data_IF_221412317960
#
_entry.id   IF_221412317960
#
_cell.length_a   1.000
_cell.length_b   1.000
_cell.length_c   1.000
_cell.angle_alpha   90.00
_cell.angle_beta   90.00
_cell.angle_gamma   90.00
#
_symmetry.space_group_name_H-M   'P 1'
#
loop_
_entity.id
_entity.type
_entity.pdbx_description
1 polymer ?
#
# COMPACT_ATOMS: atom_id res chain seq x y z
N UNK A 1 -4.23 -46.11 30.29
CA UNK A 1 -4.64 -45.85 29.12
C UNK A 1 -5.48 -44.64 29.42
N UNK A 2 -4.58 -43.18 29.10
CA UNK A 2 -5.69 -42.35 29.08
C UNK A 2 -4.74 -41.06 28.74
N UNK A 3 -3.07 -41.19 28.20
CA UNK A 3 -2.14 -40.25 27.57
C UNK A 3 -2.82 -40.34 26.18
N UNK A 4 -3.03 -40.98 25.56
CA UNK A 4 -3.11 -40.98 23.75
C UNK A 4 -4.80 -39.96 23.61
N UNK A 5 -5.68 -40.32 24.68
CA UNK A 5 -6.42 -38.70 23.91
C UNK A 5 -5.91 -37.44 24.68
N UNK A 6 -5.59 -37.09 25.36
CA UNK A 6 -4.92 -35.86 26.03
C UNK A 6 -3.73 -35.59 24.13
N UNK A 7 -3.05 -36.28 23.74
CA UNK A 7 -2.44 -36.03 22.51
C UNK A 7 -2.79 -36.18 21.34
N UNK A 8 -4.15 -36.84 21.33
CA UNK A 8 -4.30 -36.95 19.78
C UNK A 8 -5.05 -35.68 19.91
N UNK A 9 -6.48 -34.84 21.17
CA UNK A 9 -6.93 -33.71 21.21
C UNK A 9 -5.59 -32.11 21.04
N UNK A 10 -4.80 -32.73 21.53
CA UNK A 10 -4.23 -31.46 21.36
C UNK A 10 -3.80 -31.28 20.06
N UNK A 11 -3.26 -32.30 19.19
CA UNK A 11 -2.91 -32.61 17.96
C UNK A 11 -3.88 -31.79 16.92
N UNK A 12 -5.32 -32.82 17.44
CA UNK A 12 -6.66 -32.55 16.62
C UNK A 12 -6.28 -30.28 16.80
N UNK A 13 -6.19 -29.92 17.50
CA UNK A 13 -6.72 -28.60 17.87
C UNK A 13 -5.18 -27.74 17.65
N UNK A 14 -3.77 -28.12 16.88
CA UNK A 14 -3.33 -27.67 16.72
C UNK A 14 -3.43 -27.54 15.14
N UNK A 15 -3.56 -28.61 14.43
CA UNK A 15 -4.17 -28.60 13.12
C UNK A 15 -5.72 -27.35 12.71
N UNK A 16 -6.26 -27.71 13.65
CA UNK A 16 -7.44 -27.24 13.44
C UNK A 16 -7.29 -25.53 13.75
N UNK A 17 -6.28 -25.10 14.04
CA UNK A 17 -6.20 -23.16 14.61
C UNK A 17 -5.38 -23.25 13.59
N UNK A 18 -4.19 -24.23 12.76
CA UNK A 18 -3.34 -23.68 11.75
C UNK A 18 -4.22 -24.01 10.31
N UNK A 19 -5.24 -24.77 10.00
CA UNK A 19 -5.82 -25.13 9.10
C UNK A 19 -7.02 -24.01 8.92
N UNK A 20 -7.74 -23.85 9.56
CA UNK A 20 -8.24 -22.21 9.71
C UNK A 20 -7.56 -20.93 9.74
N UNK A 21 -6.54 -20.24 10.38
CA UNK A 21 -5.57 -19.51 9.73
C UNK A 21 -5.29 -19.71 8.63
N UNK A 22 -4.57 -20.88 7.39
CA UNK A 22 -4.51 -20.84 6.41
C UNK A 22 -5.89 -20.84 5.72
N UNK A 23 -6.96 -21.35 5.73
CA UNK A 23 -8.56 -21.21 5.36
C UNK A 23 -8.90 -19.76 5.06
N UNK A 24 -8.36 -18.91 6.31
CA UNK A 24 -8.75 -17.34 6.19
C UNK A 24 -7.72 -17.08 5.16
N UNK A 25 -6.36 -16.66 5.69
CA UNK A 25 -5.55 -16.43 4.14
C UNK A 25 -6.15 -16.84 2.88
N UNK A 26 -6.19 -17.89 2.27
CA UNK A 26 -6.96 -18.27 1.49
C UNK A 26 -8.16 -17.44 0.98
N UNK A 27 -9.08 -17.54 1.61
CA UNK A 27 -10.69 -16.59 1.44
C UNK A 27 -10.12 -15.23 1.37
N UNK A 28 -8.99 -14.79 1.65
CA UNK A 28 -8.74 -13.35 1.68
C UNK A 28 -8.49 -12.96 0.09
N UNK A 29 -7.38 -13.94 -0.27
CA UNK A 29 -6.64 -14.18 -1.12
C UNK A 29 -7.13 -14.57 -2.79
N UNK A 30 -8.54 -15.70 -2.19
CA UNK A 30 -9.49 -15.82 -3.31
C UNK A 30 -10.94 -14.68 -3.80
N UNK A 31 -11.13 -13.77 -2.78
CA UNK A 31 -12.23 -12.77 -2.70
C UNK A 31 -11.70 -11.46 -2.81
N UNK A 32 -10.24 -11.36 -3.00
CA UNK A 32 -9.57 -9.91 -2.88
C UNK A 32 -10.24 -8.58 -2.74
N UNK A 33 -11.87 -8.92 -1.48
CA UNK A 33 -12.37 -7.74 -0.75
C UNK A 33 -12.16 -7.86 0.36
N UNK A 34 -11.32 -6.78 0.61
CA UNK A 34 -10.65 -6.41 2.52
C UNK A 34 -11.81 -6.45 3.59
N UNK A 35 -13.38 -5.41 2.71
CA UNK A 35 -14.05 -5.51 3.55
C UNK A 35 -15.00 -6.00 4.33
N UNK A 36 -15.00 -7.82 3.76
CA UNK A 36 -15.57 -8.49 4.18
C UNK A 36 -14.71 -9.86 4.79
N UNK A 37 -13.67 -9.26 4.64
CA UNK A 37 -12.83 -10.29 5.09
C UNK A 37 -12.12 -9.82 6.60
N UNK A 38 -12.33 -8.61 7.34
CA UNK A 38 -11.59 -8.10 8.09
C UNK A 38 -12.51 -8.56 9.46
N UNK A 39 -14.00 -8.29 9.45
CA UNK A 39 -15.25 -9.30 10.41
C UNK A 39 -15.19 -10.44 10.84
N UNK A 40 -14.84 -11.41 9.46
CA UNK A 40 -14.54 -12.85 9.53
C UNK A 40 -13.94 -12.85 10.32
N UNK A 41 -12.12 -12.45 10.40
CA UNK A 41 -11.05 -12.88 10.60
C UNK A 41 -11.50 -12.24 12.55
N UNK A 42 -11.46 -11.60 12.70
CA UNK A 42 -12.13 -10.85 13.92
C UNK A 42 -13.15 -11.73 14.60
N UNK A 43 -13.64 -12.13 13.83
CA UNK A 43 -14.59 -13.51 14.73
C UNK A 43 -14.12 -14.51 15.33
N UNK A 44 -13.13 -14.89 14.24
CA UNK A 44 -12.92 -16.66 14.33
C UNK A 44 -11.22 -16.17 15.62
N UNK A 45 -10.86 -14.87 15.50
CA UNK A 45 -9.81 -14.70 15.89
C UNK A 45 -10.55 -14.74 17.49
N UNK A 46 -11.64 -13.82 18.04
CA UNK A 46 -12.17 -13.88 19.02
C UNK A 46 -12.58 -15.70 19.70
N UNK A 47 -12.98 -16.35 18.95
CA UNK A 47 -13.50 -17.85 19.51
C UNK A 47 -12.06 -18.55 19.40
N UNK A 48 -10.92 -18.21 18.63
CA UNK A 48 -9.37 -18.70 19.01
C UNK A 48 -9.13 -18.86 20.03
N UNK A 49 -9.07 -17.54 20.21
CA UNK A 49 -8.63 -16.97 21.53
C UNK A 49 -9.00 -16.97 23.13
N UNK A 50 -10.74 -16.64 23.17
CA UNK A 50 -11.40 -17.32 23.78
C UNK A 50 -11.25 -18.86 24.28
N UNK A 51 -11.10 -19.62 23.54
CA UNK A 51 -10.53 -20.89 23.84
C UNK A 51 -9.81 -21.01 24.24
N UNK A 52 -8.40 -20.15 23.88
CA UNK A 52 -7.19 -20.88 24.28
C UNK A 52 -6.62 -19.95 25.49
N UNK A 53 -7.55 -19.14 26.08
CA UNK A 53 -7.22 -18.28 27.48
C UNK A 53 -8.42 -19.06 28.42
N UNK A 54 -9.35 -19.87 27.65
CA UNK A 54 -10.18 -20.75 28.77
C UNK A 54 -9.35 -21.72 29.33
N UNK A 55 -8.98 -22.67 28.00
CA UNK A 55 -7.37 -23.79 28.35
C UNK A 55 -6.16 -23.34 29.04
N UNK A 56 -5.94 -22.43 29.25
CA UNK A 56 -4.78 -21.40 29.79
C UNK A 56 -4.85 -21.14 31.65
N UNK A 57 -6.25 -21.55 31.52
CA UNK A 57 -6.51 -20.98 33.37
C UNK A 57 -7.07 -20.29 33.71
N UNK A 58 -7.67 -19.85 32.64
CA UNK A 58 -8.52 -17.89 32.33
C UNK A 58 -7.95 -16.84 32.50
N UNK A 59 -8.61 -15.95 32.76
CA UNK A 59 -7.71 -14.28 32.83
C UNK A 59 -7.02 -14.09 33.94
N UNK A 60 -6.41 -15.27 34.77
CA UNK A 60 -5.40 -15.28 35.41
C UNK A 60 -4.13 -15.80 35.25
N UNK A 61 -4.23 -16.47 33.72
CA UNK A 61 -2.96 -16.75 33.03
C UNK A 61 -2.59 -15.32 32.12
N UNK A 62 -1.26 -15.69 32.13
CA UNK A 62 -0.71 -14.67 31.30
C UNK A 62 -0.89 -14.88 29.78
N UNK A 63 -1.52 -15.55 28.95
CA UNK A 63 -2.35 -15.49 27.51
C UNK A 63 -3.18 -14.89 27.70
N UNK A 64 -4.19 -14.31 29.09
CA UNK A 64 -5.00 -13.21 28.51
C UNK A 64 -4.34 -11.53 28.12
N UNK A 65 -3.15 -11.30 28.33
CA UNK A 65 -2.53 -10.70 27.25
C UNK A 65 -2.80 -10.24 26.35
N UNK A 66 -2.50 -11.31 25.27
CA UNK A 66 -2.98 -11.00 23.70
C UNK A 66 -4.31 -10.92 23.63
N UNK A 67 -4.90 -10.77 24.62
CA UNK A 67 -6.51 -9.89 24.19
C UNK A 67 -6.49 -8.82 23.38
N UNK A 68 -4.96 -8.00 24.27
CA UNK A 68 -4.20 -6.63 23.76
C UNK A 68 -3.93 -7.02 22.21
N UNK A 69 -3.84 -7.26 21.89
CA UNK A 69 -3.51 -8.19 20.66
C UNK A 69 -4.23 -8.12 19.60
N UNK A 70 -5.74 -8.16 19.55
CA UNK A 70 -6.52 -8.13 19.08
C UNK A 70 -6.82 -6.71 18.47
N UNK A 71 -7.27 -5.74 19.58
CA UNK A 71 -7.03 -4.22 19.09
C UNK A 71 -6.08 -3.36 18.34
N UNK A 72 -4.72 -3.68 18.76
CA UNK A 72 -3.38 -3.76 18.11
C UNK A 72 -3.83 -3.81 16.54
N UNK A 73 -3.58 -5.24 16.38
CA UNK A 73 -3.46 -5.77 15.41
C UNK A 73 -4.77 -4.77 14.56
N UNK A 74 -5.93 -5.11 14.44
CA UNK A 74 -6.83 -4.23 13.89
C UNK A 74 -6.63 -2.58 13.84
N UNK A 75 -6.11 -2.16 14.74
CA UNK A 75 -5.68 -0.95 14.16
C UNK A 75 -4.72 -0.98 13.32
N UNK A 76 -3.41 -1.74 13.80
CA UNK A 76 -2.59 -1.85 12.23
C UNK A 76 -2.22 -2.03 11.15
N UNK A 77 -3.87 -3.50 10.97
CA UNK A 77 -3.56 -3.47 9.63
C UNK A 77 -5.22 -2.50 8.79
N UNK A 78 -5.62 -2.10 9.54
CA UNK A 78 -6.73 -0.79 9.02
C UNK A 78 -6.89 0.33 9.39
N UNK A 79 -5.33 0.87 9.91
CA UNK A 79 -4.99 2.34 10.14
C UNK A 79 -6.26 3.51 10.77
N UNK A 80 -7.13 3.20 11.23
CA UNK A 80 -8.37 3.69 11.50
C UNK A 80 -8.83 3.16 13.04
N UNK A 81 -9.53 4.41 13.54
CA UNK A 81 -9.70 3.98 14.85
C UNK A 81 -11.04 3.37 15.11
N UNK A 82 -12.05 3.03 14.14
CA UNK A 82 -12.91 2.61 14.10
C UNK A 82 -12.28 0.91 14.09
N UNK A 83 -11.61 0.52 13.08
CA UNK A 83 -10.96 -0.95 13.23
C UNK A 83 -10.19 -1.07 14.39
N UNK A 84 -9.54 -0.44 15.22
CA UNK A 84 -9.45 -0.71 16.87
C UNK A 84 -10.47 -0.72 17.82
N UNK A 85 -11.75 -0.08 17.26
CA UNK A 85 -12.78 -0.30 18.22
C UNK A 85 -13.43 -1.56 17.94
N UNK A 86 -13.32 -2.04 16.90
CA UNK A 86 -13.81 -3.58 16.23
C UNK A 86 -12.77 -4.48 16.69
N UNK A 87 -11.58 -4.17 17.03
CA UNK A 87 -10.73 -5.22 17.61
C UNK A 87 -10.77 -5.20 18.57
N UNK A 88 -11.27 -4.07 19.82
CA UNK A 88 -11.55 -4.35 21.30
C UNK A 88 -12.85 -4.87 21.61
N UNK A 89 -14.13 -4.44 20.50
CA UNK A 89 -15.14 -5.69 20.81
C UNK A 89 -14.86 -7.17 20.53
N UNK A 90 -13.95 -7.28 19.53
CA UNK A 90 -13.82 -8.95 19.19
C UNK A 90 -12.64 -9.52 20.74
N UNK A 91 -11.94 -8.78 21.45
CA UNK A 91 -11.41 -8.59 22.59
C UNK A 91 -11.91 -9.07 23.36
N UNK A 92 -13.07 -8.51 23.77
CA UNK A 92 -14.44 -8.42 24.67
C UNK A 92 -15.01 -9.29 24.08
N UNK A 93 -15.48 -9.82 23.34
CA UNK A 93 -16.26 -11.63 22.84
C UNK A 93 -15.21 -12.33 22.99
N UNK A 94 -14.17 -12.37 23.08
CA UNK A 94 -12.97 -13.46 23.46
C UNK A 94 -12.92 -13.74 25.20
N UNK A 95 -13.11 -12.07 26.23
CA UNK A 95 -13.34 -12.84 27.44
C UNK A 95 -14.59 -13.69 27.90
N UNK A 96 -15.52 -12.73 26.98
CA UNK A 96 -16.83 -13.40 27.15
C UNK A 96 -17.17 -14.90 27.04
N UNK A 97 -16.72 -15.14 25.99
CA UNK A 97 -16.47 -16.75 25.29
C UNK A 97 -15.54 -17.48 26.57
N UNK A 98 -14.44 -17.17 26.51
CA UNK A 98 -13.73 -18.09 27.70
C UNK A 98 -14.56 -17.87 29.12
N UNK A 99 -15.44 -17.13 29.49
CA UNK A 99 -16.32 -17.58 30.10
C UNK A 99 -17.13 -18.78 30.46
N UNK A 100 -17.62 -18.81 29.60
CA UNK A 100 -18.73 -20.19 28.68
C UNK A 100 -17.54 -21.13 28.71
N UNK A 101 -16.69 -21.13 28.17
CA UNK A 101 -15.94 -22.14 28.10
C UNK A 101 -15.68 -23.31 29.34
N UNK A 102 -15.88 -22.57 30.58
CA UNK A 102 -15.55 -23.08 31.63
C UNK A 102 -16.91 -24.05 32.18
N UNK A 103 -18.19 -24.24 31.36
CA UNK A 103 -19.46 -24.53 31.45
C UNK A 103 -19.35 -25.55 30.51
N UNK A 104 -18.61 -25.47 29.41
CA UNK A 104 -18.57 -26.52 28.46
C UNK A 104 -18.10 -27.32 27.98
N UNK A 105 -16.21 -27.10 28.25
CA UNK A 105 -15.22 -27.90 27.99
C UNK A 105 -14.72 -28.44 29.65
N UNK A 106 -14.16 -29.65 29.85
CA UNK A 106 -13.64 -30.39 30.82
C UNK A 106 -12.13 -29.86 31.22
N UNK A 107 -11.88 -29.05 30.85
CA UNK A 107 -10.48 -28.34 30.98
C UNK A 107 -10.30 -27.26 31.84
N UNK A 108 -11.66 -26.97 32.50
CA UNK A 108 -11.92 -26.58 33.78
C UNK A 108 -10.24 -26.50 35.33
N UNK A 109 -10.09 -27.43 35.18
CA UNK A 109 -8.81 -27.43 36.02
C UNK A 109 -7.17 -27.39 35.95
N UNK A 110 -7.29 -26.61 34.36
CA UNK A 110 -5.77 -26.37 33.95
C UNK A 110 -4.94 -25.28 34.53
N UNK A 111 -3.89 -25.71 35.44
CA UNK A 111 -3.11 -25.12 36.08
C UNK A 111 -2.05 -24.04 35.37
N UNK A 112 -2.07 -23.06 36.10
CA UNK A 112 -0.90 -21.94 35.19
C UNK A 112 0.30 -22.37 35.04
N UNK A 113 0.65 -22.95 33.97
CA UNK A 113 2.34 -23.09 34.06
C UNK A 113 3.09 -22.19 33.40
N UNK A 114 4.14 -22.42 33.82
CA UNK A 114 5.37 -21.40 33.30
C UNK A 114 5.33 -21.55 31.88
N UNK A 115 5.69 -22.22 31.24
CA UNK A 115 5.69 -22.20 29.77
C UNK A 115 4.55 -21.06 29.30
N UNK A 116 3.26 -20.73 29.71
CA UNK A 116 2.34 -19.80 29.38
C UNK A 116 2.83 -18.13 28.44
N UNK A 117 3.99 -17.91 29.19
CA UNK A 117 4.67 -16.94 29.09
C UNK A 117 5.49 -16.72 27.86
N UNK A 118 5.57 -17.69 27.03
CA UNK A 118 6.19 -18.08 25.79
C UNK A 118 5.46 -17.49 24.95
N UNK A 119 3.94 -17.42 24.99
CA UNK A 119 2.57 -17.34 23.91
C UNK A 119 2.84 -15.65 23.93
N UNK A 120 2.57 -14.96 24.71
CA UNK A 120 3.14 -13.32 24.78
C UNK A 120 4.21 -13.02 24.16
N UNK A 121 5.05 -13.56 24.55
CA UNK A 121 6.72 -13.09 24.73
C UNK A 121 6.64 -13.53 22.88
N UNK A 122 6.31 -14.47 22.30
CA UNK A 122 6.57 -14.88 20.57
C UNK A 122 5.73 -13.41 20.21
N UNK A 123 4.84 -13.44 20.33
CA UNK A 123 3.94 -11.59 19.93
C UNK A 123 4.36 -10.92 19.83
N UNK A 124 4.94 -10.34 21.10
CA UNK A 124 5.47 -9.04 21.47
C UNK A 124 7.19 -9.16 20.58
N UNK A 125 7.99 -10.50 20.27
CA UNK A 125 8.77 -10.65 19.40
C UNK A 125 8.13 -10.61 17.97
N UNK A 126 7.30 -10.72 17.18
CA UNK A 126 6.50 -10.08 16.15
C UNK A 126 6.64 -8.77 16.09
N UNK A 127 6.54 -7.68 17.22
CA UNK A 127 6.73 -6.48 17.13
C UNK A 127 7.78 -6.16 16.37
N UNK A 128 8.89 -6.39 16.34
CA UNK A 128 10.20 -6.14 16.41
C UNK A 128 10.79 -5.76 14.76
N UNK A 129 10.18 -6.58 14.14
CA UNK A 129 9.94 -6.34 12.44
C UNK A 129 9.25 -4.95 12.05
N UNK A 130 7.85 -5.15 12.42
CA UNK A 130 6.59 -4.64 12.37
C UNK A 130 7.26 -2.88 12.87
N UNK A 131 7.65 -2.30 14.11
CA UNK A 131 8.33 -1.47 14.66
C UNK A 131 9.13 -1.24 13.84
N UNK A 132 10.20 -1.87 13.02
CA UNK A 132 11.32 -1.24 12.46
C UNK A 132 10.75 -0.66 11.04
N UNK A 133 9.53 -1.76 10.59
CA UNK A 133 9.30 -1.59 9.04
C UNK A 133 8.29 -0.08 9.30
N UNK A 134 7.65 0.04 10.48
CA UNK A 134 7.40 1.43 10.62
C UNK A 134 8.21 3.03 10.61
N UNK A 135 9.24 2.35 11.03
CA UNK A 135 10.49 3.76 10.59
C UNK A 135 10.94 3.44 9.87
N UNK A 136 11.33 2.57 8.82
CA UNK A 136 11.03 2.84 7.77
C UNK A 136 9.91 3.74 6.64
N UNK A 137 8.83 3.30 6.96
CA UNK A 137 7.91 4.07 5.86
C UNK A 137 7.34 4.70 6.60
N UNK A 138 8.19 5.64 7.93
CA UNK A 138 7.52 7.08 8.34
C UNK A 138 8.36 7.90 7.97
N UNK A 139 9.43 7.36 7.29
CA UNK A 139 10.34 8.68 6.56
C UNK A 139 9.82 8.69 4.72
N UNK A 140 9.15 7.34 4.50
CA UNK A 140 8.27 7.82 3.23
C UNK A 140 6.85 8.22 3.33
N UNK A 141 6.23 8.34 4.21
CA UNK A 141 4.81 8.67 4.74
C UNK A 141 4.14 9.99 4.77
N UNK A 142 5.59 10.38 5.74
CA UNK A 142 5.77 11.99 5.64
C UNK A 142 5.65 12.51 4.66
N UNK A 143 6.44 12.06 3.48
CA UNK A 143 6.57 12.19 2.02
C UNK A 143 5.42 11.79 1.26
N UNK A 144 4.82 11.40 1.03
CA UNK A 144 3.51 10.54 0.63
C UNK A 144 2.57 11.19 0.79
N UNK A 145 1.77 11.51 1.97
CA UNK A 145 0.78 12.16 2.52
C UNK A 145 0.89 13.63 2.28
N UNK A 146 2.02 14.54 2.45
CA UNK A 146 2.41 15.62 2.19
C UNK A 146 2.29 15.99 0.39
N UNK A 147 2.78 14.91 -0.30
CA UNK A 147 2.36 14.51 -1.84
C UNK A 147 1.06 14.37 -2.31
N UNK A 148 0.44 13.34 -1.41
CA UNK A 148 -1.34 13.40 -2.11
C UNK A 148 -1.86 14.78 -1.89
N UNK A 149 -1.65 15.64 -0.75
CA UNK A 149 -1.93 16.64 -0.33
C UNK A 149 -1.67 17.90 -1.50
N UNK A 150 -1.01 18.53 -1.77
CA UNK A 150 -0.02 19.26 -2.98
C UNK A 150 -0.42 19.00 -4.41
N UNK A 151 -0.78 17.38 -4.68
CA UNK A 151 -1.33 16.71 -6.11
C UNK A 151 -2.77 17.35 -5.64
N UNK A 152 -3.53 16.95 -4.59
CA UNK A 152 -4.97 17.45 -4.86
C UNK A 152 -5.17 19.11 -5.13
N UNK A 153 -4.28 20.01 -5.15
CA UNK A 153 -3.81 21.65 -4.88
C UNK A 153 -3.61 21.88 -6.15
N UNK A 154 -2.70 21.14 -6.97
CA UNK A 154 -2.00 21.22 -8.34
C UNK A 154 -2.42 20.28 -9.35
N UNK A 155 -3.16 20.97 -10.02
CA UNK A 155 -3.42 20.11 -11.68
C UNK A 155 -2.07 19.46 -12.67
N UNK A 156 -1.33 18.71 -12.01
CA UNK A 156 -0.24 18.46 -12.27
C UNK A 156 -0.29 16.91 -11.58
N UNK A 157 0.38 16.19 -12.76
CA UNK A 157 0.90 14.92 -12.44
C UNK A 157 2.07 14.71 -11.44
N UNK A 158 2.74 14.51 -10.33
CA UNK A 158 3.37 13.96 -9.38
C UNK A 158 4.59 13.40 -9.75
N UNK A 159 5.56 12.86 -9.76
CA UNK A 159 6.08 11.49 -10.18
C UNK A 159 7.07 11.71 -9.16
N UNK A 160 8.01 10.48 -8.28
CA UNK A 160 9.10 10.66 -8.20
C UNK A 160 10.35 9.76 -8.41
N UNK A 161 11.09 9.82 -8.95
CA UNK A 161 12.08 8.97 -10.04
C UNK A 161 13.60 9.02 -8.87
N UNK A 162 13.82 7.79 -9.00
CA UNK A 162 14.91 6.82 -8.29
C UNK A 162 16.23 7.81 -9.34
N UNK A 163 17.52 7.53 -8.54
CA UNK A 163 18.70 8.42 -9.15
C UNK A 163 18.61 7.57 -10.26
N UNK A 164 18.42 7.02 -10.74
CA UNK A 164 18.83 6.15 -12.32
C UNK A 164 17.73 6.49 -13.26
N UNK A 165 16.56 7.47 -13.27
CA UNK A 165 15.49 7.58 -14.15
C UNK A 165 14.27 6.59 -13.75
N UNK A 166 13.96 5.87 -13.01
CA UNK A 166 13.12 4.81 -12.83
C UNK A 166 11.96 5.53 -12.12
N UNK A 167 11.10 5.30 -12.31
CA UNK A 167 9.89 6.01 -11.75
C UNK A 167 9.20 4.97 -10.07
N UNK A 168 9.86 5.79 -9.75
CA UNK A 168 9.53 4.49 -8.17
C UNK A 168 7.94 4.70 -7.96
N UNK A 169 7.53 5.92 -7.92
CA UNK A 169 6.05 6.18 -7.51
C UNK A 169 4.88 7.35 -8.71
N UNK A 170 4.09 7.10 -9.00
CA UNK A 170 3.25 8.36 -9.67
C UNK A 170 1.92 8.60 -8.99
N UNK A 171 1.66 9.66 -8.97
CA UNK A 171 0.15 10.56 -8.97
C UNK A 171 -0.90 9.38 -9.24
N UNK A 172 -2.29 9.61 -8.87
CA UNK A 172 -3.65 8.83 -9.16
C UNK A 172 -3.83 10.06 -10.21
N UNK A 173 -3.30 11.69 -9.97
CA UNK A 173 -3.59 12.31 -11.30
C UNK A 173 -3.12 11.82 -12.97
N UNK A 174 -2.25 10.98 -13.05
CA UNK A 174 -1.77 10.13 -14.02
C UNK A 174 -3.14 9.53 -14.98
N UNK A 175 -4.29 9.03 -14.26
CA UNK A 175 -5.18 8.36 -14.37
C UNK A 175 -5.88 9.55 -15.82
N UNK A 176 -6.04 10.67 -15.09
CA UNK A 176 -6.88 11.90 -15.55
C UNK A 176 -6.87 12.33 -16.98
N UNK A 177 -5.49 13.29 -16.35
CA UNK A 177 -4.24 13.75 -17.07
C UNK A 177 -3.20 13.00 -18.69
N UNK A 178 -2.80 11.39 -17.88
CA UNK A 178 -1.84 10.78 -19.01
C UNK A 178 -3.04 9.80 -19.27
N UNK A 179 -4.60 9.76 -18.89
CA UNK A 179 -5.09 8.64 -19.27
C UNK A 179 -4.47 6.93 -18.91
N UNK A 180 -3.80 7.04 -18.05
CA UNK A 180 -3.01 5.71 -18.29
C UNK A 180 -2.93 5.42 -16.25
N UNK A 181 -2.89 3.76 -16.06
CA UNK A 181 -2.98 3.72 -14.42
C UNK A 181 -1.35 4.47 -13.99
N UNK A 182 -1.15 4.58 -13.04
CA UNK A 182 -0.05 4.96 -12.51
C UNK A 182 1.44 3.55 -12.43
N UNK A 183 0.40 2.56 -12.26
CA UNK A 183 1.51 1.53 -12.24
C UNK A 183 2.02 1.43 -13.75
N UNK A 184 1.13 1.76 -14.41
CA UNK A 184 2.05 1.16 -16.18
C UNK A 184 3.54 3.13 -16.22
N UNK A 185 3.60 3.86 -15.58
CA UNK A 185 4.92 4.75 -15.61
C UNK A 185 5.74 4.26 -14.50
N UNK A 186 5.68 3.26 -13.53
CA UNK A 186 6.55 2.90 -12.96
C UNK A 186 7.47 2.27 -13.53
N UNK A 187 8.97 2.18 -13.24
CA UNK A 187 9.89 1.65 -13.74
C UNK A 187 10.62 2.61 -14.99
N UNK A 188 11.05 1.91 -15.84
CA UNK A 188 10.93 2.79 -17.71
C UNK A 188 10.00 3.08 -17.89
N UNK A 189 8.64 3.31 -17.60
CA UNK A 189 7.41 3.27 -18.14
C UNK A 189 7.06 4.41 -18.64
N UNK A 190 7.69 5.66 -17.79
CA UNK A 190 7.25 7.16 -18.52
C UNK A 190 8.27 7.02 -19.73
N UNK A 191 10.07 6.83 -19.66
CA UNK A 191 10.65 7.12 -20.66
C UNK A 191 10.28 6.92 -21.70
N UNK A 192 9.70 5.26 -21.61
CA UNK A 192 9.23 4.66 -22.84
C UNK A 192 7.93 5.33 -23.89
N UNK A 193 7.47 6.06 -23.29
CA UNK A 193 6.49 6.80 -23.47
C UNK A 193 6.83 8.31 -24.26
N UNK A 194 8.06 8.77 -24.00
CA UNK A 194 8.80 10.00 -24.64
C UNK A 194 9.18 9.65 -25.47
N UNK A 195 8.84 10.88 -26.59
CA UNK A 195 8.96 11.50 -27.82
C UNK A 195 10.47 11.08 -28.29
N UNK A 196 11.00 10.07 -28.99
CA UNK A 196 12.23 10.10 -29.67
C UNK A 196 12.98 11.40 -29.68
N UNK A 197 12.41 12.57 -30.23
CA UNK A 197 13.55 14.08 -30.10
C UNK A 197 13.93 14.54 -28.72
N UNK A 198 13.00 14.39 -27.61
CA UNK A 198 13.31 14.95 -26.30
C UNK A 198 13.84 14.18 -25.36
N UNK A 199 14.14 12.86 -25.63
CA UNK A 199 14.93 11.73 -24.80
C UNK A 199 16.28 12.43 -24.40
N UNK A 200 17.26 13.11 -25.42
CA UNK A 200 18.33 13.91 -25.19
C UNK A 200 17.99 14.87 -23.99
N UNK A 201 17.08 15.71 -24.45
CA UNK A 201 16.75 17.10 -23.48
C UNK A 201 16.38 16.26 -22.19
N UNK A 202 15.40 15.14 -22.01
CA UNK A 202 15.36 14.39 -20.91
C UNK A 202 16.36 14.06 -20.38
N UNK A 203 17.02 13.32 -20.92
CA UNK A 203 18.58 12.61 -20.24
C UNK A 203 19.98 13.26 -19.97
N UNK A 204 19.43 14.74 -20.27
CA UNK A 204 20.58 15.74 -19.65
C UNK A 204 19.97 16.51 -18.59
N UNK A 205 19.00 16.65 -18.63
CA UNK A 205 18.12 17.12 -17.21
C UNK A 205 18.07 16.32 -16.65
N UNK A 206 18.22 15.10 -16.34
CA UNK A 206 18.25 13.65 -15.53
C UNK A 206 19.95 13.59 -14.94
N UNK A 207 21.04 14.23 -15.63
CA UNK A 207 21.98 14.07 -15.82
C UNK A 207 22.68 15.66 -14.73
N UNK A 208 22.41 16.79 -15.15
CA UNK A 208 22.28 17.62 -14.47
C UNK A 208 21.50 17.62 -13.10
N UNK A 209 20.24 17.09 -12.84
CA UNK A 209 19.57 17.07 -11.11
C UNK A 209 20.74 15.86 -10.71
N UNK A 210 21.38 15.15 -11.29
CA UNK A 210 22.36 13.79 -10.44
C UNK A 210 23.88 14.72 -10.27
N UNK A 211 24.13 16.36 -11.14
CA UNK A 211 25.17 16.65 -10.79
C UNK A 211 24.81 17.49 -9.82
N UNK A 212 24.19 18.03 -9.86
CA UNK A 212 23.57 18.87 -8.06
C UNK A 212 22.57 20.30 -8.72
N UNK A 213 21.70 19.87 -9.58
CA UNK A 213 20.52 21.01 -10.07
C UNK A 213 20.07 20.93 -8.91
N UNK A 214 19.38 22.11 -8.54
CA UNK A 214 18.16 22.12 -7.97
C UNK A 214 16.71 21.93 -8.60
N UNK A 215 16.33 22.57 -9.76
CA UNK A 215 15.61 22.33 -10.55
C UNK A 215 15.89 22.19 -12.21
N UNK A 216 15.33 21.73 -13.02
CA UNK A 216 15.19 21.36 -14.45
C UNK A 216 13.50 21.58 -14.93
N UNK A 217 13.26 22.74 -15.91
CA UNK A 217 12.27 22.19 -16.36
C UNK A 217 12.67 22.13 -17.92
N UNK A 218 11.87 21.49 -18.42
CA UNK A 218 11.84 21.10 -20.14
C UNK A 218 10.18 20.72 -20.64
N UNK A 219 10.28 20.63 -21.48
CA UNK A 219 9.00 20.61 -22.68
C UNK A 219 9.19 18.92 -22.76
N UNK A 220 8.60 18.33 -23.17
CA UNK A 220 8.10 17.02 -24.01
C UNK A 220 6.89 16.30 -24.32
N UNK A 221 7.02 15.70 -25.38
CA UNK A 221 6.00 15.03 -26.10
C UNK A 221 5.74 13.64 -25.73
N UNK A 222 4.82 13.49 -24.76
CA UNK A 222 4.33 11.73 -24.16
C UNK A 222 3.63 11.52 -25.28
N UNK A 223 3.36 10.06 -24.94
CA UNK A 223 2.97 9.07 -25.71
C UNK A 223 1.11 8.48 -25.02
N UNK A 224 0.16 8.87 -25.51
CA UNK A 224 -1.18 8.41 -24.59
C UNK A 224 -1.64 7.44 -25.42
N UNK A 225 -2.43 7.03 -24.53
CA UNK A 225 -3.43 5.88 -24.75
C UNK A 225 -4.35 6.01 -25.87
N UNK A 226 -5.01 5.91 -27.07
CA UNK A 226 -5.56 5.71 -27.89
C UNK A 226 -6.95 5.85 -27.20
N UNK A 227 -7.36 6.91 -26.59
CA UNK A 227 -9.09 5.81 -26.67
C UNK A 227 -10.30 5.50 -27.73
N UNK A 228 -10.67 4.09 -27.43
CA UNK A 228 -10.88 3.03 -28.41
C UNK A 228 -12.15 3.89 -29.16
N UNK A 229 -12.50 4.89 -29.32
CA UNK A 229 -13.77 5.25 -30.04
C UNK A 229 -13.35 5.99 -31.13
N UNK A 230 -12.22 5.35 -31.95
CA UNK A 230 -11.92 6.38 -33.19
C UNK A 230 -12.14 5.37 -34.45
N UNK A 231 -12.76 5.66 -35.06
CA UNK A 231 -13.69 5.45 -36.05
C UNK A 231 -12.28 4.82 -37.09
N UNK A 232 -13.01 3.34 -37.40
CA UNK A 232 -11.98 2.75 -38.67
C UNK A 232 -12.45 3.42 -39.92
N UNK A 233 -11.53 4.46 -40.07
CA UNK A 233 -11.50 5.13 -41.31
C UNK A 233 -9.87 4.34 -42.35
N UNK A 234 -10.60 3.53 -43.05
CA UNK A 234 -9.49 2.46 -43.80
C UNK A 234 -7.93 3.46 -44.39
N UNK A 235 -7.49 3.00 -44.26
CA UNK A 235 -5.89 3.30 -44.68
C UNK A 235 -5.32 4.39 -44.27
N UNK A 236 -4.48 4.59 -43.24
CA UNK A 236 -3.65 5.19 -42.89
C UNK A 236 -3.00 4.47 -41.66
N UNK A 237 -1.53 4.93 -41.76
CA UNK A 237 -0.87 4.68 -41.13
C UNK A 237 -0.75 5.10 -39.69
N UNK A 238 -0.81 4.23 -38.47
CA UNK A 238 -1.28 4.53 -36.97
C UNK A 238 -0.51 5.76 -36.25
N UNK A 239 -1.05 6.74 -36.68
CA UNK A 239 -0.39 7.96 -36.06
C UNK A 239 0.17 8.21 -34.34
N UNK A 240 1.03 7.56 -34.16
CA UNK A 240 1.18 7.87 -32.78
C UNK A 240 0.63 9.06 -31.73
N UNK A 241 -0.22 8.87 -30.77
CA UNK A 241 -1.04 10.36 -30.21
C UNK A 241 0.01 10.64 -28.83
N UNK A 242 1.27 11.42 -29.78
CA UNK A 242 1.70 12.58 -28.67
C UNK A 242 1.10 13.76 -28.31
N UNK A 243 1.28 14.21 -27.11
CA UNK A 243 0.54 15.58 -26.30
C UNK A 243 1.88 15.96 -25.67
N UNK A 244 1.94 17.75 -26.15
CA UNK A 244 2.92 18.15 -25.40
C UNK A 244 2.35 18.28 -23.91
N UNK A 245 4.14 17.99 -23.01
CA UNK A 245 3.43 17.94 -21.13
C UNK A 245 5.45 19.07 -21.10
N UNK A 246 4.88 19.99 -20.12
CA UNK A 246 5.29 20.79 -19.31
C UNK A 246 6.17 20.12 -18.22
N UNK A 247 7.48 19.33 -18.07
CA UNK A 247 8.33 18.83 -17.49
C UNK A 247 8.67 19.53 -16.74
N UNK A 248 8.54 19.64 -14.92
CA UNK A 248 9.68 20.17 -13.82
C UNK A 248 10.64 19.06 -13.07
N UNK A 249 11.75 18.84 -12.99
CA UNK A 249 12.24 18.07 -12.21
C UNK A 249 12.61 19.06 -10.78
N UNK A 250 12.50 18.79 -9.68
CA UNK A 250 13.22 19.18 -8.15
C UNK A 250 13.77 18.41 -7.57
N UNK A 251 14.57 19.01 -7.00
CA UNK A 251 15.26 18.21 -5.60
C UNK A 251 14.40 18.28 -4.48
N UNK A 252 14.24 17.31 -3.56
CA UNK A 252 13.97 17.02 -2.51
C UNK A 252 14.28 17.70 -1.24
N UNK A 253 14.20 18.15 -0.20
CA UNK A 253 15.28 19.31 0.63
C UNK A 253 15.54 18.16 1.48
N UNK A 254 15.09 16.90 1.85
CA UNK A 254 16.15 16.03 2.24
C UNK A 254 17.16 15.24 1.29
N UNK A 255 18.46 14.58 1.79
CA UNK A 255 19.62 13.47 1.52
C UNK A 255 18.74 12.46 0.35
N UNK A 256 17.48 12.06 0.02
CA UNK A 256 16.99 11.16 -0.83
C UNK A 256 17.71 11.28 -2.29
N UNK A 257 17.93 9.93 -2.36
CA UNK A 257 18.43 9.56 -3.95
C UNK A 257 17.32 9.85 -5.12
N UNK A 258 16.36 10.42 -4.76
CA UNK A 258 14.91 10.60 -5.41
C UNK A 258 14.80 11.72 -6.11
N UNK A 259 14.28 12.00 -6.82
CA UNK A 259 13.58 13.56 -7.73
C UNK A 259 12.57 13.26 -8.04
N UNK A 260 12.04 14.41 -7.62
CA UNK A 260 10.16 14.80 -8.09
C UNK A 260 9.97 15.20 -8.73
N UNK A 261 9.34 14.88 -9.62
CA UNK A 261 8.70 16.02 -11.13
C UNK A 261 7.51 15.65 -11.49
N UNK A 262 7.46 16.83 -11.76
CA UNK A 262 5.94 18.16 -11.95
C UNK A 262 5.47 17.99 -13.22
N UNK A 263 5.01 17.08 -13.45
CA UNK A 263 4.32 16.92 -15.12
C UNK A 263 3.11 17.77 -15.44
N UNK A 264 3.02 18.74 -16.14
CA UNK A 264 1.73 19.87 -16.46
C UNK A 264 1.57 19.20 -17.94
N UNK A 265 -0.11 19.40 -18.16
CA UNK A 265 -0.38 19.68 -19.50
C UNK A 265 -0.22 21.07 -20.07
N UNK A 266 0.64 21.14 -21.54
CA UNK A 266 0.85 22.69 -21.60
C UNK A 266 0.25 22.93 -22.83
N UNK A 267 -1.01 22.17 -23.14
CA UNK A 267 -2.08 22.34 -24.26
C UNK A 267 -2.26 24.13 -24.60
N UNK A 268 -2.68 24.80 -23.43
CA UNK A 268 -3.08 25.78 -23.77
C UNK A 268 -1.50 27.19 -24.05
N UNK A 269 -0.65 26.96 -23.36
CA UNK A 269 0.89 27.46 -23.69
C UNK A 269 1.15 27.26 -24.99
N UNK A 270 1.32 26.09 -25.48
CA UNK A 270 1.97 25.28 -26.99
C UNK A 270 1.05 26.24 -28.27
N UNK A 271 -0.02 26.11 -27.59
CA UNK A 271 -1.30 26.64 -28.72
C UNK A 271 -1.17 28.23 -29.05
N UNK A 272 -0.97 28.74 -27.96
CA UNK A 272 -0.62 30.48 -28.11
C UNK A 272 0.91 30.53 -28.65
N UNK A 273 1.71 29.92 -28.37
CA UNK A 273 2.99 29.87 -28.70
C UNK A 273 2.92 29.80 -30.63
N UNK A 274 2.50 28.58 -30.67
CA UNK A 274 2.20 28.49 -32.33
C UNK A 274 1.06 29.56 -32.98
N UNK A 275 0.31 30.06 -32.33
CA UNK A 275 -0.65 31.35 -32.79
C UNK A 275 0.92 32.10 -33.08
N UNK A 276 1.79 32.62 -32.07
CA UNK A 276 2.34 33.72 -31.97
C UNK A 276 3.56 33.30 -33.57
N UNK A 277 4.18 32.30 -33.61
CA UNK A 277 4.92 31.67 -34.76
C UNK A 277 4.28 31.99 -35.86
N UNK A 278 2.81 31.91 -35.63
CA UNK A 278 2.15 32.23 -37.29
C UNK A 278 1.88 33.14 -37.64
N UNK A 279 1.65 34.17 -36.62
CA UNK A 279 1.47 35.43 -36.59
C UNK A 279 2.74 36.16 -36.91
N UNK A 280 4.28 35.53 -36.45
CA UNK A 280 5.44 36.32 -36.99
C UNK A 280 5.53 35.63 -38.46
N UNK A 281 5.43 34.57 -38.45
CA UNK A 281 5.71 34.38 -39.88
C UNK A 281 4.47 35.14 -40.75
N UNK A 282 3.27 35.41 -40.51
CA UNK A 282 2.44 36.08 -41.53
C UNK A 282 2.78 37.91 -41.79
N UNK A 283 3.47 37.93 -40.65
CA UNK A 283 4.03 39.84 -40.42
C UNK A 283 5.09 40.23 -41.11
N UNK A 284 5.66 38.66 -41.52
CA UNK A 284 7.10 38.83 -42.14
C UNK A 284 6.94 39.07 -43.69
#
# INVERSE_FOLDING_TARGET
>A
VTSGMGAAVTMAAIFAAFGLCWFVALLVAATGKMAAAGPIALAMAAIALGGLIGAAGGLSSPVAMLALALPFEAWWIGASRRAALWGGASAAIAIAIQSLSAAFLPFADAHIAAWHWLVPLAWALTLIPRISAFRGTAGATDTVDTGDRLEDIIDAVVLRIARHGEVVDASAKARTLLKLPPELLSGTGLFDRVHLSDRVAYLSALADMRDGALSRRLELRIRLPQSGNGTQNGNGFVADNYQPFALELVRGEEQSDVFTLVLRENDETARLREELAQANETAA
#
